data_IF_557663489063
#
_entry.id   IF_557663489063
#
_cell.length_a   1.000
_cell.length_b   1.000
_cell.length_c   1.000
_cell.angle_alpha   90.00
_cell.angle_beta   90.00
_cell.angle_gamma   90.00
#
_symmetry.space_group_name_H-M   'P 1'
#
loop_
_entity.id
_entity.type
_entity.pdbx_description
1 polymer ?
#
# COMPACT_ATOMS: atom_id res chain seq x y z
N UNK A 1 -12.07 -20.09 2.18
CA UNK A 1 -11.11 -18.58 1.38
C UNK A 1 -10.85 -17.32 2.13
N UNK A 2 -9.84 -16.67 2.16
CA UNK A 2 -9.26 -15.90 3.04
C UNK A 2 -9.82 -14.96 1.62
N UNK A 3 -11.04 -14.21 2.29
CA UNK A 3 -11.22 -12.46 2.48
C UNK A 3 -12.55 -12.12 3.23
N UNK A 4 -12.69 -11.51 4.27
CA UNK A 4 -14.07 -11.12 4.76
C UNK A 4 -13.89 -9.79 4.83
N UNK A 5 -13.60 -8.98 3.93
CA UNK A 5 -13.04 -7.72 4.02
C UNK A 5 -13.50 -7.32 2.58
N UNK A 6 -14.16 -5.79 2.42
CA UNK A 6 -14.62 -5.21 1.43
C UNK A 6 -13.30 -4.23 0.78
N UNK A 7 -13.07 -4.33 0.34
CA UNK A 7 -11.82 -3.92 -0.66
C UNK A 7 -12.15 -2.31 -1.18
N UNK A 8 -11.41 -1.10 -0.71
CA UNK A 8 -11.64 0.14 -1.29
C UNK A 8 -10.50 -0.04 -2.46
N UNK A 9 -10.00 0.75 -3.53
CA UNK A 9 -9.41 0.79 -4.24
C UNK A 9 -7.83 1.23 -3.91
N UNK A 10 -7.80 2.04 -2.86
CA UNK A 10 -6.41 2.14 -2.45
C UNK A 10 -5.61 0.99 -1.48
N UNK A 11 -6.55 0.45 -1.29
CA UNK A 11 -6.17 -1.10 -0.23
C UNK A 11 -6.16 -2.11 -0.78
N UNK A 12 -6.79 -2.18 -1.74
CA UNK A 12 -6.73 -3.38 -2.70
C UNK A 12 -5.22 -4.16 -2.70
N UNK A 13 -4.80 -3.67 -3.86
CA UNK A 13 -2.70 -4.16 -3.50
C UNK A 13 -2.55 -5.04 -2.21
N UNK A 14 -2.74 -4.30 -0.89
CA UNK A 14 -2.55 -4.81 0.14
C UNK A 14 -3.24 -5.81 0.64
N UNK A 15 -4.56 -6.15 0.32
CA UNK A 15 -5.23 -7.31 0.62
C UNK A 15 -5.34 -8.58 -0.01
N UNK A 16 -5.15 -7.79 -1.45
CA UNK A 16 -4.94 -8.76 -2.54
C UNK A 16 -3.51 -9.57 -2.07
N UNK A 17 -2.66 -9.00 -1.98
CA UNK A 17 -1.56 -9.72 -1.68
C UNK A 17 -1.07 -10.59 -0.27
N UNK A 18 -2.25 -10.38 1.01
CA UNK A 18 -2.30 -10.82 1.86
C UNK A 18 -3.25 -12.03 1.90
N UNK A 19 -4.30 -12.63 1.20
CA UNK A 19 -4.71 -13.50 0.30
C UNK A 19 -3.86 -14.37 -0.36
N UNK A 20 -2.77 -13.80 -0.96
CA UNK A 20 -1.73 -14.61 -1.61
C UNK A 20 -0.66 -15.56 -0.54
N UNK A 21 -0.53 -14.48 0.80
CA UNK A 21 0.02 -15.27 1.63
C UNK A 21 1.50 -13.98 1.49
N UNK A 22 1.62 -12.91 0.93
CA UNK A 22 2.50 -12.43 0.72
C UNK A 22 2.14 -10.70 0.97
N UNK A 23 3.65 -10.56 2.38
CA UNK A 23 3.61 -9.04 2.65
C UNK A 23 4.32 -8.24 1.56
N UNK A 24 3.18 -6.71 1.25
CA UNK A 24 3.78 -5.96 0.79
C UNK A 24 3.43 -4.52 1.57
N UNK A 25 4.01 -3.36 0.91
CA UNK A 25 3.95 -2.42 1.78
C UNK A 25 4.43 -1.14 0.69
N UNK A 26 3.81 -0.07 0.74
CA UNK A 26 3.80 0.98 -0.05
C UNK A 26 4.83 1.50 0.65
N UNK A 27 6.10 2.07 -1.02
CA UNK A 27 6.94 2.54 -0.45
C UNK A 27 6.69 3.89 -1.50
N UNK A 28 7.25 5.20 -0.87
CA UNK A 28 7.66 6.16 -1.75
C UNK A 28 8.88 6.18 -2.78
N UNK A 29 8.79 5.91 -3.99
CA UNK A 29 9.94 6.50 -4.70
C UNK A 29 11.16 7.38 -4.92
N UNK A 30 10.60 8.66 -4.21
CA UNK A 30 10.97 9.76 -4.23
C UNK A 30 11.95 10.04 -3.24
N UNK A 31 11.43 9.36 -1.73
CA UNK A 31 12.19 9.70 -0.54
C UNK A 31 12.81 8.35 0.24
N UNK A 32 12.04 7.53 -0.33
CA UNK A 32 12.52 5.83 -0.19
C UNK A 32 11.58 5.26 1.41
N UNK A 33 10.66 6.37 1.72
CA UNK A 33 10.00 6.00 2.57
C UNK A 33 9.05 4.61 2.59
N UNK A 34 9.29 3.73 3.18
CA UNK A 34 7.77 2.79 3.37
C UNK A 34 7.16 3.13 4.27
N UNK A 35 5.50 3.04 4.06
CA UNK A 35 4.72 3.22 4.72
C UNK A 35 3.53 2.40 4.92
N UNK A 36 2.99 2.55 6.34
CA UNK A 36 1.73 1.45 6.66
C UNK A 36 0.77 2.26 7.77
N UNK A 37 -0.34 2.36 7.87
CA UNK A 37 -1.51 2.13 6.46
C UNK A 37 -1.23 2.50 5.67
N UNK A 38 -1.43 2.16 4.24
CA UNK A 38 -1.81 2.91 3.10
C UNK A 38 -2.32 4.34 2.96
N UNK A 39 -1.45 5.16 2.52
CA UNK A 39 -2.59 6.25 2.10
C UNK A 39 -2.23 7.11 0.90
N UNK A 40 -3.10 7.98 0.25
CA UNK A 40 -3.17 8.64 -0.74
C UNK A 40 -1.44 9.57 -1.35
N UNK A 41 -0.84 9.91 -0.53
CA UNK A 41 0.28 10.33 0.03
C UNK A 41 1.43 9.91 0.66
N UNK A 42 2.43 10.27 0.49
CA UNK A 42 3.31 9.84 1.20
C UNK A 42 3.70 10.63 2.69
N UNK A 43 3.60 10.39 3.86
CA UNK A 43 3.14 10.88 5.56
C UNK A 43 4.39 12.11 5.31
N UNK A 44 5.83 11.16 4.93
CA UNK A 44 6.66 12.08 4.70
C UNK A 44 6.81 13.58 3.86
N UNK A 45 7.23 13.23 2.50
CA UNK A 45 7.32 14.21 1.60
C UNK A 45 6.08 14.54 1.12
N UNK A 46 4.48 14.25 1.62
CA UNK A 46 3.73 14.83 0.63
C UNK A 46 3.42 14.04 -1.08
N UNK A 47 4.20 13.72 -1.65
CA UNK A 47 4.54 12.69 -2.77
C UNK A 47 3.01 11.97 -3.04
N UNK A 48 2.29 12.04 -3.72
CA UNK A 48 1.25 10.94 -3.60
C UNK A 48 1.40 10.89 -5.80
N UNK A 49 2.09 10.72 -6.49
CA UNK A 49 2.37 10.21 -7.33
C UNK A 49 3.44 9.66 -7.51
N UNK A 50 4.23 9.24 -6.66
CA UNK A 50 5.30 8.69 -6.15
C UNK A 50 5.18 7.45 -4.88
N UNK A 51 3.97 6.75 -4.85
CA UNK A 51 3.70 5.56 -4.45
C UNK A 51 3.62 4.16 -5.03
N UNK A 52 4.55 3.09 -4.67
CA UNK A 52 4.60 1.97 -5.46
C UNK A 52 4.51 0.92 -4.22
N UNK A 53 4.11 -0.20 -4.79
CA UNK A 53 3.88 -1.12 -3.92
C UNK A 53 5.14 -2.01 -3.91
N UNK A 54 5.41 -2.87 -3.14
CA UNK A 54 6.75 -3.16 -3.02
C UNK A 54 6.39 -4.57 -1.80
#
# INVERSE_FOLDING_TARGET
VKQGVILDELTAPFWSAANESKLVIQNCSRCDRLQHPPAQDCGQCKSGENLEWK
#
